data_IF_611134366912
#
_entry.id   IF_611134366912
#
_cell.length_a   1.000
_cell.length_b   1.000
_cell.length_c   1.000
_cell.angle_alpha   90.00
_cell.angle_beta   90.00
_cell.angle_gamma   90.00
#
_symmetry.space_group_name_H-M   'P 1'
#
loop_
_entity.id
_entity.type
_entity.pdbx_description
1 polymer ?
#
# COMPACT_ATOMS: atom_id res chain seq x y z
N UNK A 1 -23.00 -2.72 39.32
CA UNK A 1 -22.95 -3.11 37.87
C UNK A 1 -21.36 -2.36 37.16
N UNK A 2 -20.55 -2.89 36.81
CA UNK A 2 -19.51 -2.40 36.15
C UNK A 2 -19.67 -1.93 34.55
N UNK A 3 -19.84 -1.04 34.19
CA UNK A 3 -20.36 -0.90 32.30
C UNK A 3 -19.37 -1.63 31.73
N UNK A 4 -19.98 -1.75 30.04
CA UNK A 4 -19.66 -2.77 29.75
C UNK A 4 -18.57 -1.88 28.43
N UNK A 5 -17.86 -0.41 29.11
CA UNK A 5 -17.39 0.09 28.16
C UNK A 5 -15.53 0.09 28.52
N UNK A 6 -15.07 -0.59 29.68
CA UNK A 6 -13.87 -1.20 29.32
C UNK A 6 -13.12 -2.25 28.05
N UNK A 7 -14.28 -2.47 27.57
CA UNK A 7 -13.67 -3.40 26.69
C UNK A 7 -12.83 -3.30 25.37
N UNK A 8 -12.94 -2.20 24.99
CA UNK A 8 -12.51 -1.94 23.79
C UNK A 8 -11.37 -1.32 23.86
N UNK A 9 -10.46 -1.13 25.15
CA UNK A 9 -9.32 -0.68 25.27
C UNK A 9 -7.92 -1.77 25.14
N UNK A 10 -9.02 -2.80 25.93
CA UNK A 10 -8.42 -4.15 25.79
C UNK A 10 -7.97 -5.00 24.83
N UNK A 11 -8.72 -5.19 23.79
CA UNK A 11 -9.01 -5.80 22.20
C UNK A 11 -7.79 -5.43 21.17
N UNK A 12 -7.08 -3.92 21.50
CA UNK A 12 -5.59 -3.76 21.01
C UNK A 12 -4.63 -3.99 21.54
N UNK A 13 -4.53 -3.95 22.85
CA UNK A 13 -3.16 -5.00 23.44
C UNK A 13 -3.01 -5.81 23.96
N UNK A 14 -4.24 -6.83 23.95
CA UNK A 14 -4.10 -8.09 23.87
C UNK A 14 -4.05 -8.75 22.90
N UNK A 15 -3.73 -8.29 21.29
CA UNK A 15 -4.10 -8.66 20.45
C UNK A 15 -2.43 -9.07 19.43
N UNK A 16 -2.02 -8.38 20.21
CA UNK A 16 -0.31 -8.19 19.57
C UNK A 16 0.59 -9.44 19.70
N UNK A 17 0.21 -10.29 20.11
CA UNK A 17 0.87 -11.70 20.17
C UNK A 17 0.70 -12.39 19.09
N UNK A 18 -0.50 -12.23 17.98
CA UNK A 18 -0.79 -13.42 17.24
C UNK A 18 -1.55 -12.70 16.14
N UNK A 19 -0.90 -11.62 15.01
CA UNK A 19 -1.12 -11.24 13.60
C UNK A 19 0.07 -10.41 13.28
N UNK A 20 1.00 -10.53 13.20
CA UNK A 20 2.21 -10.39 12.31
C UNK A 20 1.89 -10.05 11.05
N UNK A 21 1.90 -8.88 10.44
CA UNK A 21 1.77 -8.89 8.81
C UNK A 21 3.15 -9.44 8.37
N UNK A 22 2.72 -10.30 7.09
CA UNK A 22 4.39 -11.11 6.71
C UNK A 22 4.12 -10.61 5.08
N UNK A 23 4.80 -9.66 4.70
CA UNK A 23 4.73 -8.69 3.61
C UNK A 23 5.42 -10.09 2.08
N UNK A 24 4.67 -9.79 1.28
CA UNK A 24 5.17 -10.87 -0.26
C UNK A 24 6.27 -10.68 -0.63
N UNK A 25 6.99 -11.36 -0.46
CA UNK A 25 8.49 -11.23 -1.14
C UNK A 25 8.23 -11.05 -2.34
N UNK A 26 9.36 -10.15 -2.83
CA UNK A 26 9.71 -9.75 -4.45
C UNK A 26 9.90 -10.47 -5.34
N UNK A 27 9.43 -10.95 -6.61
CA UNK A 27 9.86 -12.20 -7.21
C UNK A 27 11.46 -11.81 -7.58
N UNK A 28 12.16 -12.53 -8.04
CA UNK A 28 13.39 -12.08 -8.87
C UNK A 28 12.94 -11.56 -10.00
N UNK A 29 14.25 -10.62 -10.80
CA UNK A 29 13.62 -9.68 -11.72
C UNK A 29 13.48 -10.57 -12.88
N UNK A 30 12.53 -10.52 -13.98
CA UNK A 30 11.49 -11.06 -15.39
C UNK A 30 11.04 -12.56 -14.93
N UNK A 31 10.68 -12.36 -13.25
CA UNK A 31 9.43 -13.27 -12.83
C UNK A 31 8.28 -12.50 -11.98
N UNK A 32 7.09 -13.20 -12.85
CA UNK A 32 6.14 -12.26 -12.79
C UNK A 32 5.56 -12.09 -10.63
N UNK A 33 5.03 -10.96 -10.14
CA UNK A 33 4.15 -11.06 -9.44
C UNK A 33 3.16 -11.79 -9.32
N UNK A 34 2.89 -13.50 -8.92
CA UNK A 34 1.82 -13.99 -8.73
C UNK A 34 0.76 -13.65 -8.75
N UNK A 35 -0.20 -13.48 -9.44
CA UNK A 35 -1.91 -13.21 -9.37
C UNK A 35 -2.88 -13.76 -8.59
N UNK A 36 -2.88 -14.65 -7.45
CA UNK A 36 -3.45 -15.17 -6.19
C UNK A 36 -3.85 -14.35 -5.01
N UNK A 37 -4.00 -14.68 -3.78
CA UNK A 37 -4.70 -14.15 -2.82
C UNK A 37 -5.11 -13.10 -2.75
N UNK A 38 -4.32 -12.17 -2.83
CA UNK A 38 -3.76 -10.81 -2.72
C UNK A 38 -3.57 -9.48 -3.65
N UNK A 39 -4.16 -8.77 -3.47
CA UNK A 39 -3.69 -7.46 -4.76
C UNK A 39 -2.25 -6.69 -4.30
N UNK A 40 -1.52 -6.65 -5.17
CA UNK A 40 -0.39 -6.62 -5.74
C UNK A 40 -0.11 -4.82 -5.78
N UNK A 41 0.47 -4.19 -4.83
CA UNK A 41 0.68 -2.53 -4.77
C UNK A 41 1.32 -2.42 -6.26
N UNK A 42 0.99 -0.90 -7.30
CA UNK A 42 1.61 -0.62 -8.27
C UNK A 42 3.04 -0.66 -8.04
N UNK A 43 3.77 0.37 -6.65
CA UNK A 43 4.57 0.60 -6.66
C UNK A 43 5.66 -0.61 -6.68
N UNK A 44 5.15 -2.06 -5.67
CA UNK A 44 6.29 -3.13 -5.78
C UNK A 44 6.12 -3.76 -7.25
N UNK A 45 5.30 -3.55 -8.38
CA UNK A 45 5.73 -3.82 -9.75
C UNK A 45 6.39 -3.53 -10.45
N UNK A 46 6.09 -1.83 -10.44
CA UNK A 46 6.66 -0.89 -11.07
C UNK A 46 8.44 -1.11 -10.42
N UNK A 47 8.53 -1.08 -9.13
CA UNK A 47 10.25 -1.04 -8.77
C UNK A 47 11.16 -2.60 -9.34
N UNK A 48 10.48 -3.21 -9.62
CA UNK A 48 11.04 -4.65 -10.72
C UNK A 48 10.78 -4.53 -11.97
N UNK A 49 10.33 -3.68 -12.62
CA UNK A 49 9.54 -3.71 -13.85
C UNK A 49 10.67 -2.58 -14.36
N UNK A 50 11.13 -2.92 -15.69
CA UNK A 50 11.74 -2.25 -16.92
C UNK A 50 11.00 -1.66 -17.75
N UNK A 51 9.80 -1.64 -18.00
CA UNK A 51 8.88 -1.42 -18.72
C UNK A 51 7.53 -0.92 -18.70
N UNK A 52 7.19 0.17 -19.13
CA UNK A 52 5.74 0.18 -19.20
C UNK A 52 5.37 1.05 -20.49
N UNK A 53 4.10 0.08 -21.16
CA UNK A 53 3.59 0.42 -21.93
C UNK A 53 2.08 0.54 -22.43
N UNK A 54 2.04 1.29 -23.28
CA UNK A 54 0.49 1.63 -23.61
C UNK A 54 0.37 1.11 -25.13
N UNK A 55 -0.91 0.50 -25.40
CA UNK A 55 -1.24 -0.05 -26.60
C UNK A 55 -2.79 -0.27 -26.68
N UNK A 56 -3.32 -0.40 -27.93
CA UNK A 56 -4.81 -0.86 -28.66
C UNK A 56 -4.26 -2.43 -28.43
N UNK A 57 -5.54 -3.19 -27.87
CA UNK A 57 -5.95 -4.86 -27.65
C UNK A 57 -6.16 -5.02 -28.96
N UNK A 58 -5.39 -5.69 -29.71
CA UNK A 58 -5.93 -6.41 -31.15
C UNK A 58 -5.93 -7.52 -30.98
N UNK A 59 -5.72 -8.26 -29.85
CA UNK A 59 -6.31 -9.80 -29.69
C UNK A 59 -5.80 -10.25 -27.92
N UNK A 60 -6.32 -11.18 -27.75
CA UNK A 60 -6.24 -11.54 -26.52
C UNK A 60 -6.47 -13.25 -26.52
N UNK A 61 -5.29 -14.12 -26.32
CA UNK A 61 -5.94 -15.48 -26.13
C UNK A 61 -4.70 -16.26 -25.74
N UNK A 62 -4.98 -17.78 -25.01
CA UNK A 62 -4.20 -18.41 -24.48
C UNK A 62 -2.97 -17.58 -23.52
N UNK A 63 -2.97 -17.13 -22.85
CA UNK A 63 -1.98 -16.47 -22.00
C UNK A 63 -1.17 -15.55 -22.87
N UNK A 64 -1.43 -14.47 -23.88
CA UNK A 64 -0.70 -14.07 -24.91
C UNK A 64 -1.89 -12.50 -25.01
N UNK A 65 -1.30 -10.93 -24.93
CA UNK A 65 -2.32 -9.76 -25.39
C UNK A 65 -1.28 -9.54 -26.59
N UNK A 66 -2.25 -9.27 -27.38
CA UNK A 66 -1.21 -8.43 -28.67
C UNK A 66 -2.03 -7.59 -28.78
N UNK A 67 -0.66 -6.20 -29.15
CA UNK A 67 -0.94 -5.03 -28.94
C UNK A 67 -0.59 -4.24 -30.45
N UNK A 68 -1.54 -2.83 -30.55
CA UNK A 68 -1.15 -2.11 -31.60
C UNK A 68 -0.69 -1.02 -31.25
N UNK A 69 -0.25 0.20 -31.83
CA UNK A 69 0.21 1.19 -31.80
C UNK A 69 0.87 1.59 -30.71
N UNK A 70 1.86 0.77 -29.86
CA UNK A 70 1.92 0.90 -28.80
C UNK A 70 3.49 1.87 -28.67
N UNK A 71 3.45 2.56 -27.41
CA UNK A 71 4.03 3.36 -27.40
C UNK A 71 4.75 3.39 -25.67
N UNK A 72 5.68 3.45 -25.44
CA UNK A 72 7.02 3.45 -24.21
C UNK A 72 6.33 4.43 -23.50
N UNK A 73 5.77 3.81 -22.21
CA UNK A 73 5.58 5.12 -21.41
C UNK A 73 6.44 5.25 -20.52
N UNK A 74 7.29 4.13 -19.95
CA UNK A 74 8.21 4.13 -18.88
C UNK A 74 9.31 3.26 -19.88
N UNK A 75 10.46 3.62 -19.99
CA UNK A 75 11.20 2.46 -20.82
C UNK A 75 11.84 2.75 -21.64
N UNK A 76 12.09 1.86 -22.67
CA UNK A 76 12.63 1.94 -24.54
C UNK A 76 12.19 0.80 -25.10
N UNK A 77 11.18 0.87 -26.07
CA UNK A 77 10.57 -0.01 -26.57
C UNK A 77 11.13 -0.02 -28.11
N UNK A 78 11.41 -0.75 -29.05
CA UNK A 78 12.26 -0.38 -30.35
C UNK A 78 11.09 -0.95 -31.18
N UNK A 79 9.70 -0.84 -31.22
CA UNK A 79 9.27 -1.87 -32.16
C UNK A 79 7.62 -0.95 -32.02
N UNK A 80 6.56 -0.85 -33.08
CA UNK A 80 5.39 -0.30 -33.33
C UNK A 80 4.29 -1.47 -32.71
N UNK A 81 4.57 -2.61 -32.87
CA UNK A 81 3.74 -3.84 -31.78
C UNK A 81 4.22 -4.16 -30.54
N UNK A 82 3.68 -5.17 -29.88
CA UNK A 82 3.63 -5.62 -28.88
C UNK A 82 3.24 -7.06 -28.92
N UNK A 83 3.90 -8.20 -28.46
CA UNK A 83 3.28 -9.22 -27.73
C UNK A 83 3.91 -9.65 -26.27
N UNK A 84 2.50 -9.54 -25.25
CA UNK A 84 3.11 -10.00 -23.94
C UNK A 84 2.36 -10.56 -23.63
N UNK A 85 3.03 -11.73 -22.58
CA UNK A 85 2.49 -13.22 -22.09
C UNK A 85 2.14 -12.78 -20.55
N UNK A 86 1.08 -13.81 -20.57
CA UNK A 86 0.60 -13.84 -18.76
C UNK A 86 0.46 -15.30 -18.37
N UNK A 87 0.02 -15.11 -16.99
CA UNK A 87 -0.61 -16.05 -16.55
C UNK A 87 -2.00 -15.90 -15.68
N UNK A 88 -2.66 -16.55 -15.87
CA UNK A 88 -4.12 -16.65 -14.75
C UNK A 88 -5.27 -16.25 -15.83
N UNK A 89 -6.42 -15.37 -15.22
CA UNK A 89 -7.74 -14.81 -15.98
C UNK A 89 -8.26 -13.69 -15.28
N UNK A 90 -8.04 -12.83 -16.69
CA UNK A 90 -8.72 -11.16 -16.43
C UNK A 90 -10.27 -11.36 -16.28
N UNK A 91 -10.46 -10.47 -15.26
CA UNK A 91 -12.26 -9.86 -15.64
C UNK A 91 -13.02 -9.98 -16.72
N UNK A 92 -14.48 -10.11 -16.94
CA UNK A 92 -14.83 -9.97 -18.34
C UNK A 92 -14.47 -8.55 -18.49
N UNK A 93 -14.53 -8.04 -19.94
CA UNK A 93 -14.08 -6.78 -20.58
C UNK A 93 -12.74 -5.95 -20.41
N UNK A 94 -11.45 -6.60 -19.35
CA UNK A 94 -10.43 -6.22 -18.98
C UNK A 94 -9.68 -6.04 -20.30
N UNK A 95 -9.69 -7.03 -21.75
CA UNK A 95 -8.99 -6.93 -22.80
C UNK A 95 -9.44 -7.30 -23.85
N UNK A 96 -10.90 -6.69 -23.93
CA UNK A 96 -11.67 -6.44 -25.22
C UNK A 96 -10.69 -5.59 -26.44
N UNK A 97 -11.21 -6.26 -27.52
CA UNK A 97 -10.65 -6.03 -28.85
C UNK A 97 -10.53 -3.93 -29.11
N UNK A 98 -9.66 -3.50 -29.49
CA UNK A 98 -9.59 -2.19 -29.57
C UNK A 98 -9.69 -1.55 -28.32
N UNK A 99 -9.52 -1.87 -26.54
CA UNK A 99 -9.52 -1.05 -25.70
C UNK A 99 -7.92 -0.84 -25.71
N UNK A 100 -7.79 0.62 -25.61
CA UNK A 100 -6.61 1.11 -24.93
C UNK A 100 -6.33 0.13 -23.21
N UNK A 101 -4.57 -0.17 -23.13
CA UNK A 101 -4.29 -1.11 -22.09
C UNK A 101 -2.92 -0.44 -21.70
N UNK A 102 -3.26 -0.04 -20.33
CA UNK A 102 -1.43 -0.10 -19.83
C UNK A 102 -0.84 -0.91 -19.14
N UNK A 103 -0.11 -1.37 -19.47
CA UNK A 103 0.39 -2.99 -19.12
C UNK A 103 2.47 -2.48 -18.78
N UNK A 104 2.55 -2.96 -16.96
CA UNK A 104 3.81 -3.14 -16.50
C UNK A 104 4.26 -3.98 -17.01
N UNK A 105 5.64 -4.58 -17.66
CA UNK A 105 6.06 -5.77 -18.17
C UNK A 105 7.65 -5.39 -17.84
N UNK A 106 8.06 -6.72 -16.96
CA UNK A 106 9.66 -6.93 -17.48
C UNK A 106 10.37 -7.18 -18.84
N UNK A 107 10.82 -7.33 -19.30
CA UNK A 107 11.79 -7.23 -20.18
C UNK A 107 12.33 -9.04 -19.72
N UNK A 108 11.73 -9.89 -20.74
CA UNK A 108 12.50 -11.21 -20.13
C UNK A 108 13.82 -11.25 -21.32
N UNK A 109 15.01 -12.05 -20.60
CA UNK A 109 16.51 -12.64 -21.23
C UNK A 109 16.23 -12.62 -22.73
N UNK A 110 15.05 -13.67 -23.48
CA UNK A 110 14.84 -13.60 -24.92
C UNK A 110 14.22 -12.67 -25.69
N UNK A 111 14.29 -10.93 -24.69
CA UNK A 111 13.53 -10.28 -25.55
C UNK A 111 11.98 -10.09 -25.63
N UNK A 112 11.31 -10.83 -24.74
CA UNK A 112 9.91 -11.36 -25.39
C UNK A 112 9.35 -10.37 -23.85
N UNK A 113 8.38 -9.49 -24.38
CA UNK A 113 7.11 -8.90 -23.08
C UNK A 113 6.67 -9.59 -22.02
N UNK A 114 7.03 -9.82 -20.71
CA UNK A 114 5.61 -10.70 -19.66
C UNK A 114 4.97 -9.66 -18.95
N UNK A 115 3.76 -10.18 -18.19
CA UNK A 115 3.13 -9.34 -18.18
C UNK A 115 4.36 -9.14 -16.14
N UNK A 116 4.34 -7.96 -15.75
CA UNK A 116 5.08 -7.73 -14.44
C UNK A 116 4.26 -8.48 -12.92
N UNK A 117 3.15 -8.50 -12.89
CA UNK A 117 2.22 -8.78 -11.78
C UNK A 117 0.96 -9.67 -12.82
N UNK A 118 0.71 -11.02 -12.88
CA UNK A 118 -0.20 -11.74 -13.04
C UNK A 118 -1.56 -11.63 -12.94
N UNK A 119 -2.98 -11.73 -13.75
CA UNK A 119 -3.96 -11.54 -12.86
C UNK A 119 -4.77 -12.49 -12.69
N UNK A 120 -5.67 -12.60 -11.66
CA UNK A 120 -7.04 -11.28 -11.47
C UNK A 120 -6.51 -10.08 -10.73
N UNK A 121 -5.12 -9.99 -9.86
CA UNK A 121 -4.99 -9.41 -8.59
C UNK A 121 -3.60 -8.76 -8.52
N UNK A 122 -2.53 -9.34 -9.56
CA UNK A 122 -1.24 -8.72 -9.67
C UNK A 122 -1.49 -7.50 -10.33
N UNK A 123 -0.55 -6.52 -9.98
CA UNK A 123 -0.57 -5.30 -10.68
C UNK A 123 -0.08 -4.94 -12.07
N UNK A 124 -0.30 -6.02 -13.07
CA UNK A 124 0.39 -5.51 -14.13
C UNK A 124 -0.55 -4.98 -15.38
N UNK A 125 -1.86 -5.19 -15.12
CA UNK A 125 -2.60 -4.52 -16.09
C UNK A 125 -2.74 -2.73 -15.09
N UNK A 126 -2.68 -1.75 -15.25
CA UNK A 126 -2.93 -0.21 -14.76
C UNK A 126 -3.86 0.11 -15.74
N UNK A 127 -5.03 0.12 -14.40
CA UNK A 127 -6.36 0.39 -14.94
C UNK A 127 -6.52 1.93 -14.99
N UNK A 128 -5.91 2.86 -13.99
CA UNK A 128 -5.81 4.26 -14.49
C UNK A 128 -4.99 4.80 -15.34
N UNK A 129 -4.38 3.92 -16.18
CA UNK A 129 -3.38 4.24 -16.80
C UNK A 129 -2.30 5.21 -17.16
N UNK A 130 -1.96 6.28 -18.17
CA UNK A 130 -0.39 7.10 -18.01
C UNK A 130 -1.05 8.05 -16.92
N UNK A 131 -2.21 8.38 -16.28
CA UNK A 131 -2.00 9.59 -15.35
C UNK A 131 -1.62 9.12 -13.79
N UNK A 132 -2.07 7.74 -13.39
CA UNK A 132 -1.34 7.10 -12.17
C UNK A 132 0.12 6.60 -12.69
N UNK A 133 0.50 6.22 -13.65
CA UNK A 133 2.21 6.13 -14.20
C UNK A 133 2.82 7.23 -13.86
N UNK A 134 2.50 8.56 -14.37
CA UNK A 134 3.00 9.84 -14.11
C UNK A 134 3.44 9.62 -12.61
N UNK A 135 2.04 9.47 -11.67
CA UNK A 135 1.97 10.11 -9.94
C UNK A 135 3.00 8.91 -9.25
N UNK A 136 2.87 7.41 -9.82
CA UNK A 136 3.90 6.85 -9.27
C UNK A 136 5.57 7.24 -9.43
N UNK A 137 5.73 7.25 -10.96
CA UNK A 137 6.83 7.90 -11.39
C UNK A 137 7.56 9.24 -10.63
N UNK A 138 6.66 9.97 -10.31
CA UNK A 138 7.33 11.60 -9.23
C UNK A 138 7.28 11.06 -8.25
N UNK A 139 6.39 10.11 -7.59
CA UNK A 139 6.61 9.45 -6.71
C UNK A 139 7.52 8.79 -6.34
N UNK A 140 8.18 8.11 -6.95
CA UNK A 140 9.25 7.36 -6.99
C UNK A 140 10.68 7.98 -7.10
N UNK A 141 10.84 9.46 -7.55
CA UNK A 141 11.73 10.28 -7.55
C UNK A 141 12.13 10.34 -6.24
N UNK A 142 11.37 10.88 -5.47
CA UNK A 142 11.96 11.40 -4.11
C UNK A 142 11.03 11.53 -3.40
N UNK A 143 10.29 10.48 -2.60
CA UNK A 143 9.15 10.26 -1.63
C UNK A 143 9.02 11.86 -0.93
N UNK A 144 9.72 11.83 -0.46
CA UNK A 144 10.19 13.06 0.96
C UNK A 144 9.10 14.59 -0.04
N UNK A 145 9.72 14.68 -1.06
CA UNK A 145 8.94 15.87 -1.99
C UNK A 145 7.60 15.30 -2.12
N UNK A 146 6.95 14.25 -2.86
CA UNK A 146 6.43 13.93 -3.44
C UNK A 146 5.31 13.81 -2.05
N UNK A 147 5.37 13.66 -1.59
CA UNK A 147 4.55 13.67 0.02
C UNK A 147 3.99 14.61 0.31
N UNK A 148 4.41 16.01 -0.03
CA UNK A 148 4.02 17.81 -0.04
C UNK A 148 3.33 17.93 -1.27
N UNK A 149 2.79 16.71 -2.29
CA UNK A 149 2.07 17.14 -3.56
C UNK A 149 0.97 17.05 -3.46
N UNK A 150 0.45 18.40 -3.99
CA UNK A 150 -1.18 18.41 -4.01
C UNK A 150 -2.08 17.35 -4.74
N UNK A 151 -1.68 16.72 -5.33
CA UNK A 151 -1.81 15.47 -6.33
C UNK A 151 -2.11 14.26 -5.47
N UNK A 152 -3.21 13.63 -5.09
CA UNK A 152 -3.87 12.24 -4.13
C UNK A 152 -2.55 11.63 -4.46
N UNK A 153 -2.81 11.19 -5.62
CA UNK A 153 -1.81 9.63 -6.14
C UNK A 153 -0.57 9.88 -5.92
N UNK A 154 0.28 11.13 -6.28
CA UNK A 154 1.39 11.04 -5.57
C UNK A 154 2.12 11.42 -4.62
N UNK A 155 0.65 11.80 -3.23
CA UNK A 155 1.11 11.94 -1.84
C UNK A 155 0.76 11.11 -1.42
N UNK A 156 -0.17 9.73 -1.60
CA UNK A 156 -0.46 8.47 -1.04
C UNK A 156 0.69 7.50 -1.57
N UNK A 157 1.27 7.43 -3.09
CA UNK A 157 2.22 6.90 -3.42
C UNK A 157 3.71 6.80 -3.09
N UNK A 158 3.99 8.50 -2.67
CA UNK A 158 5.19 8.88 -1.41
C UNK A 158 4.72 8.10 0.01
N UNK A 159 3.90 7.95 0.55
CA UNK A 159 3.48 7.79 1.97
C UNK A 159 3.91 6.00 1.86
N UNK A 160 3.64 5.50 0.56
CA UNK A 160 3.33 4.07 0.61
C UNK A 160 5.32 3.82 0.96
N UNK A 161 5.77 4.14 0.07
CA UNK A 161 7.36 4.18 -0.07
C UNK A 161 7.88 4.56 0.60
N UNK A 162 7.84 5.99 1.60
CA UNK A 162 8.13 6.64 3.27
C UNK A 162 8.43 5.18 3.97
N UNK A 163 6.81 4.83 3.98
CA UNK A 163 6.58 3.45 5.13
C UNK A 163 7.31 1.92 5.12
N UNK A 164 7.71 1.65 3.84
CA UNK A 164 8.75 0.78 3.42
C UNK A 164 9.81 1.34 3.92
N UNK A 165 10.53 2.66 3.65
CA UNK A 165 11.77 2.47 3.71
C UNK A 165 12.17 3.00 5.08
N UNK A 166 11.09 3.18 6.10
CA UNK A 166 11.39 3.37 7.44
C UNK A 166 11.02 2.14 8.23
N UNK A 167 10.10 0.39 7.70
CA UNK A 167 10.58 -1.11 8.00
C UNK A 167 11.68 -0.86 7.82
N UNK A 168 12.72 -0.80 5.97
CA UNK A 168 13.54 -1.31 6.02
C UNK A 168 14.66 -1.04 6.92
N UNK A 169 14.45 0.32 7.12
CA UNK A 169 15.84 1.48 7.86
C UNK A 169 16.34 0.49 9.31
N UNK A 170 17.20 0.29 9.42
CA UNK A 170 18.01 -0.12 11.11
C UNK A 170 17.83 0.90 11.96
N UNK A 171 17.32 0.30 13.26
CA UNK A 171 16.58 0.74 13.83
C UNK A 171 17.41 2.32 14.69
N UNK A 172 18.44 2.83 14.15
CA UNK A 172 19.20 3.77 14.48
C UNK A 172 19.09 4.83 13.18
N UNK A 173 19.00 4.55 11.92
CA UNK A 173 19.02 4.97 11.02
C UNK A 173 17.62 5.47 10.45
N UNK A 174 16.96 5.01 11.58
CA UNK A 174 15.17 5.64 10.94
C UNK A 174 15.28 6.80 10.20
N UNK A 175 13.92 7.05 9.04
CA UNK A 175 14.21 8.20 8.61
C UNK A 175 12.71 9.08 9.43
N UNK A 176 12.72 10.25 9.89
CA UNK A 176 11.44 10.49 10.27
C UNK A 176 10.38 10.46 9.13
N UNK A 177 9.09 10.12 9.49
CA UNK A 177 8.18 10.08 8.81
C UNK A 177 6.97 11.45 8.68
N UNK A 178 6.22 12.10 7.79
CA UNK A 178 5.40 12.99 8.64
C UNK A 178 4.69 12.40 9.46
N UNK A 179 3.70 13.48 10.32
CA UNK A 179 3.49 13.32 11.43
C UNK A 179 1.68 13.05 10.94
N UNK A 180 1.09 13.43 10.06
CA UNK A 180 0.17 13.26 8.77
C UNK A 180 0.29 11.68 7.94
N UNK A 181 1.05 10.94 8.12
CA UNK A 181 1.17 9.83 7.02
C UNK A 181 0.41 8.72 7.46
N UNK A 182 0.10 8.38 8.65
CA UNK A 182 -1.45 7.28 8.75
C UNK A 182 -2.63 7.97 8.44
N UNK A 183 -2.67 9.36 8.24
CA UNK A 183 -4.29 10.07 7.50
C UNK A 183 -4.24 9.69 6.53
N UNK A 184 -3.08 9.99 5.88
CA UNK A 184 -2.98 10.05 4.12
C UNK A 184 -3.43 8.52 3.72
N UNK A 185 -2.61 7.76 4.17
CA UNK A 185 -2.78 6.32 4.32
C UNK A 185 -4.36 5.43 4.32
N UNK A 186 -5.20 6.50 5.32
CA UNK A 186 -6.36 6.23 5.56
C UNK A 186 -7.30 6.48 4.76
N UNK A 187 -6.95 7.91 4.01
CA UNK A 187 -7.56 8.05 2.84
C UNK A 187 -7.00 7.11 2.26
N UNK A 188 -5.85 6.29 1.55
CA UNK A 188 -6.00 5.45 0.70
C UNK A 188 -6.83 4.40 0.53
N UNK A 189 -7.48 4.26 1.70
CA UNK A 189 -8.53 3.29 1.57
C UNK A 189 -9.59 3.29 1.17
N UNK A 190 -10.13 4.16 0.61
CA UNK A 190 -11.44 4.94 0.12
C UNK A 190 -11.36 4.47 -1.13
N UNK A 191 -12.17 4.06 -1.84
CA UNK A 191 -12.55 3.52 -3.43
C UNK A 191 -12.54 5.29 -4.14
N UNK A 192 -11.46 5.35 -4.94
CA UNK A 192 -11.63 6.40 -5.59
C UNK A 192 -11.36 6.33 -7.65
N UNK A 193 -11.62 6.83 -8.27
CA UNK A 193 -11.20 6.47 -9.75
C UNK A 193 -10.13 6.68 -9.62
N UNK A 194 -8.96 7.17 -9.04
CA UNK A 194 -7.12 6.71 -8.90
C UNK A 194 -6.69 5.97 -8.13
N UNK A 195 -7.36 5.46 -7.00
CA UNK A 195 -7.24 4.64 -5.92
C UNK A 195 -8.15 3.27 -6.46
N UNK A 196 -7.99 2.72 -7.05
CA UNK A 196 -8.43 0.88 -7.36
C UNK A 196 -7.97 0.04 -6.40
N UNK A 197 -8.02 -1.21 -6.41
CA UNK A 197 -7.88 -2.07 -5.33
C UNK A 197 -6.31 -2.35 -5.32
N UNK A 198 -5.01 -2.18 -6.54
CA UNK A 198 -4.02 -2.08 -6.50
C UNK A 198 -3.20 -0.75 -5.26
N UNK A 199 -4.09 0.45 -5.45
CA UNK A 199 -3.60 1.53 -5.06
C UNK A 199 -4.23 1.10 -3.33
N UNK A 200 -5.20 0.95 -3.29
CA UNK A 200 -5.98 0.72 -1.86
C UNK A 200 -4.91 -0.69 -1.01
N UNK A 201 -4.39 -1.54 -1.97
CA UNK A 201 -4.18 -2.59 -1.55
C UNK A 201 -2.58 -1.89 -0.48
N UNK A 202 -1.49 -0.87 -1.33
CA UNK A 202 -0.87 -0.02 -0.68
C UNK A 202 -0.64 0.64 0.42
N UNK A 203 -2.49 1.06 0.20
CA UNK A 203 -2.37 2.13 1.58
C UNK A 203 -2.46 0.80 2.85
N UNK A 204 -3.42 0.00 2.62
CA UNK A 204 -3.37 -1.29 3.70
C UNK A 204 -2.54 -1.59 4.19
N UNK A 205 -1.34 -2.36 3.39
CA UNK A 205 -0.03 -2.67 3.31
C UNK A 205 1.17 -1.90 4.20
N UNK A 206 0.94 -0.22 3.96
CA UNK A 206 1.63 0.62 4.49
C UNK A 206 1.52 0.15 6.09
N UNK A 207 -0.55 0.76 6.26
CA UNK A 207 -0.83 0.63 7.90
C UNK A 207 -0.50 -0.48 8.73
N UNK A 208 -0.12 -2.01 7.97
CA UNK A 208 -0.13 -3.16 8.37
C UNK A 208 1.32 -2.92 8.94
N UNK A 209 2.24 -2.97 8.19
CA UNK A 209 3.55 -2.56 8.56
C UNK A 209 3.89 -1.29 9.53
N UNK A 210 3.47 -0.63 9.53
CA UNK A 210 4.25 0.64 10.36
C UNK A 210 3.44 0.36 11.62
N UNK A 211 2.29 0.10 11.96
CA UNK A 211 1.60 -0.51 13.46
C UNK A 211 1.55 -1.79 13.31
N UNK A 212 2.60 -2.79 12.54
CA UNK A 212 2.72 -4.14 12.80
C UNK A 212 1.20 -4.50 13.22
N UNK A 213 0.36 -4.63 12.31
CA UNK A 213 -1.01 -4.72 12.84
C UNK A 213 -1.75 -5.65 11.35
N UNK A 214 -2.72 -6.28 11.46
CA UNK A 214 -3.18 -6.54 10.14
C UNK A 214 -5.04 -5.97 9.99
N UNK A 215 -5.19 -5.05 9.85
CA UNK A 215 -6.30 -4.13 9.91
C UNK A 215 -7.48 -5.20 8.97
N UNK A 216 -7.73 -6.91 8.52
CA UNK A 216 -8.29 -7.16 7.96
C UNK A 216 -9.02 -7.79 8.73
N UNK A 217 -8.37 -8.29 10.15
CA UNK A 217 -8.61 -9.17 10.98
C UNK A 217 -9.20 -8.09 12.09
N UNK A 218 -8.78 -7.50 12.28
CA UNK A 218 -8.69 -6.06 13.65
C UNK A 218 -10.47 -5.39 12.96
N UNK A 219 -10.79 -5.46 11.30
CA UNK A 219 -11.64 -4.25 11.03
C UNK A 219 -12.34 -4.82 9.78
N UNK A 220 -12.10 -5.91 9.71
CA UNK A 220 -12.79 -6.79 8.68
C UNK A 220 -12.51 -6.25 6.93
N UNK A 221 -11.51 -5.28 7.01
CA UNK A 221 -11.18 -4.53 5.73
C UNK A 221 -10.89 -5.15 4.75
N UNK A 222 -11.06 -5.53 3.76
CA UNK A 222 -10.69 -5.88 2.43
C UNK A 222 -10.75 -5.18 1.39
N UNK A 223 -9.38 -5.17 0.84
CA UNK A 223 -9.74 -4.62 -0.95
C UNK A 223 -10.45 -5.67 -1.67
N UNK A 224 -10.58 -6.62 -1.60
CA UNK A 224 -11.62 -7.42 -2.53
C UNK A 224 -13.01 -7.44 -2.16
N UNK A 225 -12.99 -6.71 -1.54
CA UNK A 225 -14.67 -6.40 -1.02
C UNK A 225 -15.03 -5.92 -1.92
N UNK A 226 -16.65 -5.14 -2.18
CA UNK A 226 -17.10 -4.53 -3.16
C UNK A 226 -16.99 -2.96 -2.41
N UNK A 227 -17.06 -1.90 -3.43
CA UNK A 227 -16.52 -0.59 -2.68
C UNK A 227 -17.55 0.33 -1.79
N UNK A 228 -18.35 -0.53 -2.51
CA UNK A 228 -19.64 0.23 -0.41
C UNK A 228 -18.56 -0.48 0.43
N UNK A 229 -18.85 -1.89 0.77
CA UNK A 229 -17.87 -2.34 1.55
C UNK A 229 -16.51 -1.80 2.31
N UNK A 230 -15.67 -1.77 1.30
CA UNK A 230 -14.43 -0.73 1.52
C UNK A 230 -14.43 0.37 1.89
N UNK A 231 -15.79 1.33 1.67
CA UNK A 231 -15.52 2.77 2.13
C UNK A 231 -15.96 2.50 3.74
N UNK A 232 -17.00 2.01 4.06
CA UNK A 232 -17.72 1.09 5.24
C UNK A 232 -16.57 0.82 6.21
N UNK A 233 -15.53 -0.07 6.14
CA UNK A 233 -14.50 -0.76 6.91
C UNK A 233 -13.41 0.49 6.72
N UNK A 234 -13.04 1.06 5.74
CA UNK A 234 -12.43 2.38 5.62
C UNK A 234 -12.67 3.20 7.16
N UNK A 235 -14.15 3.50 6.74
CA UNK A 235 -14.85 4.33 7.84
C UNK A 235 -14.36 3.72 9.43
N UNK A 236 -14.62 2.19 9.61
CA UNK A 236 -14.12 1.66 10.85
C UNK A 236 -12.82 1.84 11.24
N UNK A 237 -11.87 1.04 10.51
CA UNK A 237 -10.46 1.72 10.74
C UNK A 237 -9.95 2.80 11.08
N UNK A 238 -10.68 4.30 10.19
CA UNK A 238 -10.27 5.31 10.86
C UNK A 238 -10.95 5.92 12.26
N UNK A 239 -11.99 5.22 12.58
CA UNK A 239 -12.37 5.16 13.67
C UNK A 239 -11.48 4.91 14.71
N UNK A 240 -11.59 3.48 14.56
CA UNK A 240 -10.56 2.67 15.47
C UNK A 240 -8.72 3.43 15.33
N UNK A 241 -8.17 3.56 14.54
CA UNK A 241 -7.55 4.69 14.48
C UNK A 241 -7.55 5.67 15.76
N UNK A 242 -8.40 6.58 15.45
CA UNK A 242 -8.66 7.94 16.38
C UNK A 242 -8.64 7.86 17.81
N UNK A 243 -9.46 6.40 17.93
CA UNK A 243 -9.79 5.70 19.49
C UNK A 243 -7.88 5.46 19.69
N UNK A 244 -7.52 4.89 19.25
CA UNK A 244 -6.35 4.77 19.54
C UNK A 244 -5.13 5.63 19.93
N UNK A 245 -5.09 6.63 19.10
CA UNK A 245 -4.65 7.86 19.48
C UNK A 245 -4.75 8.31 20.42
N UNK A 246 -6.48 8.71 21.18
CA UNK A 246 -6.66 9.73 22.15
C UNK A 246 -6.52 8.42 23.19
N UNK A 247 -6.74 7.39 23.04
CA UNK A 247 -6.10 6.25 24.36
C UNK A 247 -4.87 6.74 24.77
N UNK A 248 -3.75 6.63 23.37
CA UNK A 248 -2.51 6.75 23.93
C UNK A 248 -1.96 8.21 24.47
N UNK A 249 -2.42 9.15 23.89
CA UNK A 249 -3.00 10.52 24.37
C UNK A 249 -3.05 10.99 26.12
N UNK A 250 -3.90 10.16 26.28
CA UNK A 250 -4.53 10.22 27.69
C UNK A 250 -4.11 9.19 28.95
N UNK A 251 -2.97 8.33 28.02
CA UNK A 251 -1.75 7.09 28.82
C UNK A 251 -0.97 8.35 29.13
N UNK A 252 -0.28 9.29 28.02
CA UNK A 252 0.95 10.15 27.90
C UNK A 252 0.47 11.44 28.86
N UNK A 253 -0.82 11.49 29.06
CA UNK A 253 -1.04 12.77 30.29
C UNK A 253 -0.92 12.53 31.48
N UNK A 254 -1.30 11.00 32.06
CA UNK A 254 -1.25 10.80 32.82
C UNK A 254 -0.09 10.07 33.35
N UNK A 255 0.61 9.96 32.66
CA UNK A 255 1.98 9.16 33.14
C UNK A 255 2.73 11.25 33.76
N UNK A 256 2.64 11.88 32.45
CA UNK A 256 3.35 12.92 32.53
C UNK A 256 2.67 13.68 33.90
N UNK A 257 1.91 13.62 34.70
CA UNK A 257 1.26 13.79 36.02
C UNK A 257 1.41 13.21 37.11
N UNK A 258 2.15 12.68 37.00
CA UNK A 258 2.83 11.29 38.05
C UNK A 258 2.17 10.48 38.40
N UNK A 259 0.77 9.84 38.04
CA UNK A 259 0.19 9.04 38.33
C UNK A 259 0.87 7.88 37.58
N UNK A 260 1.69 7.13 38.52
CA UNK A 260 2.23 5.62 37.82
C UNK A 260 1.29 5.26 37.64
N UNK A 261 0.49 4.95 36.52
CA UNK A 261 -0.28 3.61 36.05
C UNK A 261 0.56 2.35 36.11
N UNK A 262 0.63 1.46 36.95
CA UNK A 262 1.29 0.34 36.63
C UNK A 262 0.58 -0.15 35.15
N UNK A 263 2.00 -0.79 34.55
CA UNK A 263 1.55 -1.22 33.27
C UNK A 263 0.45 -2.20 33.44
N UNK A 264 -0.43 -2.56 32.55
CA UNK A 264 -1.53 -3.53 32.70
C UNK A 264 -0.37 -4.50 33.29
N UNK A 265 -1.09 -5.56 34.22
CA UNK A 265 -0.24 -6.68 34.59
C UNK A 265 -0.19 -7.56 33.42
N UNK A 266 0.88 -7.85 32.49
CA UNK A 266 1.05 -8.30 31.28
C UNK A 266 2.07 -9.76 31.60
N UNK A 267 1.50 -10.99 32.35
CA UNK A 267 1.86 -12.27 31.70
C UNK A 267 2.37 -11.87 30.21
N UNK A 268 3.32 -12.21 29.60
CA UNK A 268 3.51 -11.87 28.18
C UNK A 268 4.53 -10.57 28.23
N UNK A 269 6.06 -11.33 27.54
CA UNK A 269 7.26 -10.62 27.37
C UNK A 269 6.99 -9.56 26.30
N UNK A 270 6.63 -8.65 26.62
CA UNK A 270 7.27 -7.00 25.96
C UNK A 270 8.02 -6.57 25.40
N UNK A 271 8.87 -6.70 24.45
CA UNK A 271 10.01 -6.49 23.98
C UNK A 271 10.00 -5.77 22.24
N UNK A 272 9.05 -5.89 22.13
CA UNK A 272 8.87 -5.08 20.94
C UNK A 272 7.77 -3.65 20.44
N UNK A 273 6.67 -3.59 21.23
CA UNK A 273 5.71 -2.85 20.95
C UNK A 273 5.49 -1.38 22.00
N UNK A 274 6.87 -0.92 22.00
CA UNK A 274 7.19 0.60 22.23
C UNK A 274 7.87 0.98 20.98
N UNK A 275 6.70 1.37 19.92
CA UNK A 275 7.33 1.98 19.00
C UNK A 275 6.43 3.58 19.09
N UNK A 276 7.43 4.37 19.83
CA UNK A 276 7.41 5.52 19.52
C UNK A 276 7.46 6.10 18.32
N UNK A 277 6.20 6.91 18.21
CA UNK A 277 6.52 7.76 16.64
C UNK A 277 6.89 9.33 18.04
N UNK A 278 7.45 9.95 18.05
CA UNK A 278 8.35 11.20 19.16
C UNK A 278 7.73 12.56 18.44
N UNK A 279 6.60 12.78 18.46
CA UNK A 279 6.52 14.25 18.60
C UNK A 279 7.02 15.08 19.05
N UNK A 280 8.14 15.49 19.07
CA UNK A 280 9.14 16.41 19.93
C UNK A 280 8.44 17.33 19.76
N UNK A 281 7.54 18.03 20.69
CA UNK A 281 7.55 19.15 21.25
C UNK A 281 8.49 20.19 20.91
N UNK A 282 8.52 20.99 19.84
CA UNK A 282 9.31 21.87 20.09
C UNK A 282 8.96 22.87 21.37
N UNK A 283 9.37 23.00 21.99
CA UNK A 283 10.15 23.78 23.17
C UNK A 283 11.29 24.71 23.49
N UNK A 284 11.39 25.92 23.45
CA UNK A 284 12.44 26.49 23.38
C UNK A 284 13.12 27.35 22.30
N UNK A 285 12.97 28.18 22.07
CA UNK A 285 13.82 29.42 23.06
C UNK A 285 12.26 30.81 23.39
N UNK A 286 12.14 30.45 24.32
CA UNK A 286 12.30 32.18 24.92
C UNK A 286 13.07 32.45 25.46
N UNK A 287 14.11 32.97 25.47
CA UNK A 287 15.14 33.59 26.17
C UNK A 287 15.38 35.18 25.25
#
# INVERSE_FOLDING_TARGET
>A
MISKHNLCAIVMLAAVAAMAFEPVPAPDRGKPWPGNAQNIPYEDVLDVSDLVIEGTVKSFDGGRIKLTDVRSLLGRQGKAGAEVIYAGTFSDNDMDKGKSVTLICPEQTNGMLRLAGDPPKGAGLMVPGPDLLEALVVAAKDPAKGYNSTNPAVKLSSAYRLACAWVAAPADGKPKLPDDIIDTLLDGLTSDPLRDRNVNSAARNAINLLLDADINKLFGYSVNAPDFKRDDKASDVRIGWRQTVNAIQAQRREAAAGKTTKPPETDFNLKRATLFIPLESTKADKK
#
